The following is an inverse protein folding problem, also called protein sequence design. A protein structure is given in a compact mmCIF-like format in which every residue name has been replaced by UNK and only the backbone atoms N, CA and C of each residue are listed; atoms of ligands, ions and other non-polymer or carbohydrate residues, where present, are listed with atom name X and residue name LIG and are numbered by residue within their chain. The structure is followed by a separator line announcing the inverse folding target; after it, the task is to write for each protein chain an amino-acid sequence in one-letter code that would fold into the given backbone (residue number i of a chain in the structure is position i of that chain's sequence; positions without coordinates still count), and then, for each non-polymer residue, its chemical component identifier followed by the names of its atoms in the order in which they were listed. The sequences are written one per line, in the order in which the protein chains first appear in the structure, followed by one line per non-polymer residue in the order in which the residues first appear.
data_IF_693395930167
#
_entry.id   IF_693395930167
#
_cell.length_a   1.000
_cell.length_b   1.000
_cell.length_c   1.000
_cell.angle_alpha   90.00
_cell.angle_beta   90.00
_cell.angle_gamma   90.00
#
_symmetry.space_group_name_H-M   'P 1'
#
loop_
_entity.id
_entity.type
_entity.pdbx_description
1 polymer ?
#
# COMPACT_ATOMS: atom_id res chain seq x y z
N UNK A 1 5.31 -0.12 1.75
CA UNK A 1 3.66 -0.40 1.91
C UNK A 1 3.84 -1.76 2.97
N UNK A 2 2.91 -1.86 3.99
CA UNK A 2 2.10 -2.68 4.70
C UNK A 2 0.82 -2.89 4.37
N UNK A 3 0.30 -4.09 4.72
CA UNK A 3 -0.81 -4.12 4.75
C UNK A 3 -1.23 -4.56 6.16
N UNK A 4 -2.30 -3.85 7.06
CA UNK A 4 -2.86 -4.05 8.45
C UNK A 4 -4.47 -4.73 8.34
N UNK A 5 -4.71 -5.76 8.75
CA UNK A 5 -6.43 -6.36 8.93
C UNK A 5 -6.93 -5.74 9.78
N UNK A 6 -8.51 -4.97 9.70
CA UNK A 6 -8.84 -4.06 11.03
C UNK A 6 -10.32 -4.70 10.83
N UNK A 7 -10.99 -5.09 12.48
CA UNK A 7 -12.18 -5.02 12.45
C UNK A 7 -12.87 -4.22 12.89
N UNK A 8 -13.32 -3.83 12.08
CA UNK A 8 -14.93 -3.14 12.44
C UNK A 8 -16.89 -3.54 11.97
N UNK A 9 -17.70 -2.62 12.41
CA UNK A 9 -18.73 -2.69 12.66
C UNK A 9 -19.39 -3.58 11.28
N UNK A 10 -18.52 -3.04 9.95
CA UNK A 10 -19.17 -3.38 8.43
C UNK A 10 -18.47 -4.75 8.44
N UNK A 11 -17.82 -5.50 9.22
CA UNK A 11 -16.75 -6.86 8.58
C UNK A 11 -15.23 -6.62 8.57
N UNK A 12 -14.88 -7.39 8.38
CA UNK A 12 -12.80 -7.25 7.91
C UNK A 12 -12.78 -6.14 7.31
N UNK A 13 -11.96 -5.42 7.14
CA UNK A 13 -11.19 -4.66 6.14
C UNK A 13 -10.05 -4.23 6.43
N UNK A 14 -8.87 -3.29 5.32
CA UNK A 14 -7.53 -3.96 5.26
C UNK A 14 -6.99 -2.06 5.26
N UNK A 15 -6.13 -2.04 5.66
CA UNK A 15 -5.37 -0.54 5.93
C UNK A 15 -4.38 -1.24 4.80
N UNK A 16 -3.88 -0.44 3.94
CA UNK A 16 -2.65 0.33 3.50
C UNK A 16 -2.27 1.17 3.72
N UNK A 17 -0.74 0.97 3.94
CA UNK A 17 0.37 2.13 5.02
C UNK A 17 1.35 1.75 4.30
N UNK A 18 1.87 3.41 3.79
CA UNK A 18 2.99 3.87 3.77
C UNK A 18 3.49 4.98 4.52
N UNK A 19 4.74 5.24 4.51
CA UNK A 19 5.03 6.20 5.27
C UNK A 19 6.08 7.30 3.95
N UNK A 20 5.92 8.14 3.74
CA UNK A 20 6.73 9.02 3.05
C UNK A 20 8.04 9.18 4.12
N UNK A 21 9.29 8.80 3.71
CA UNK A 21 10.78 9.05 4.05
C UNK A 21 11.15 10.09 4.30
N UNK A 22 11.01 11.27 3.72
CA UNK A 22 11.41 12.72 3.60
C UNK A 22 10.54 13.46 4.84
N UNK A 23 9.19 13.44 4.78
CA UNK A 23 8.12 14.49 5.49
C UNK A 23 7.92 13.31 6.78
N UNK A 24 8.11 12.09 7.06
CA UNK A 24 7.83 11.04 8.23
C UNK A 24 5.55 11.05 8.15
N UNK A 25 5.23 11.20 6.79
CA UNK A 25 3.92 11.57 7.41
C UNK A 25 2.99 10.10 6.60
N UNK A 26 1.98 9.27 7.54
CA UNK A 26 1.89 8.41 6.75
C UNK A 26 0.59 8.62 5.95
N UNK A 27 1.06 8.18 4.86
CA UNK A 27 -0.34 7.68 3.76
C UNK A 27 -1.09 6.78 3.99
N UNK A 28 -2.48 6.82 4.15
CA UNK A 28 -3.04 5.47 4.33
C UNK A 28 -4.56 5.53 3.75
N UNK A 29 -4.64 4.14 3.64
CA UNK A 29 -5.92 3.76 2.18
C UNK A 29 -7.01 2.64 3.06
N UNK A 30 -8.17 2.58 3.04
CA UNK A 30 -8.85 1.85 3.62
C UNK A 30 -8.98 0.88 2.71
N UNK A 31 -9.22 -0.55 2.12
CA UNK A 31 -9.99 -1.40 0.78
C UNK A 31 -10.73 -2.39 2.17
N UNK A 32 -11.57 -2.73 1.12
CA UNK A 32 -12.72 -3.97 1.16
C UNK A 32 -11.32 -5.28 1.03
N UNK A 33 -10.33 -5.39 0.39
CA UNK A 33 -9.86 -6.26 -0.32
C UNK A 33 -8.21 -6.05 -0.48
N UNK A 34 -7.38 -7.02 -0.75
CA UNK A 34 -6.09 -7.08 -0.65
C UNK A 34 -5.22 -7.40 -1.91
N UNK A 35 -6.00 -7.32 -2.98
CA UNK A 35 -5.58 -7.73 -4.22
C UNK A 35 -4.42 -6.94 -4.92
N UNK A 36 -3.72 -6.99 -6.07
CA UNK A 36 -2.63 -6.01 -6.57
C UNK A 36 -2.99 -4.86 -7.21
N UNK A 37 -4.16 -4.97 -8.00
CA UNK A 37 -4.78 -4.17 -8.07
C UNK A 37 -4.68 -3.01 -7.36
N UNK A 38 -5.41 -3.18 -6.14
CA UNK A 38 -5.72 -2.06 -4.64
C UNK A 38 -4.02 -1.40 -4.33
N UNK A 39 -3.37 -2.29 -3.88
CA UNK A 39 -1.75 -2.10 -4.37
C UNK A 39 -1.44 -0.96 -5.25
N UNK A 40 -2.21 -1.27 -6.81
CA UNK A 40 -1.14 -0.37 -7.37
C UNK A 40 -1.68 1.14 -7.56
N UNK A 41 -2.98 0.75 -6.99
CA UNK A 41 -3.97 2.07 -6.98
C UNK A 41 -3.06 2.71 -6.03
N UNK A 42 -3.22 2.37 -4.38
CA UNK A 42 -2.35 3.25 -3.64
C UNK A 42 -1.09 3.56 -3.78
N UNK A 43 -0.02 3.01 -4.28
CA UNK A 43 0.92 3.33 -4.31
C UNK A 43 0.96 4.56 -5.69
N UNK A 44 -0.03 4.72 -6.75
CA UNK A 44 -0.75 5.87 -7.66
C UNK A 44 -1.12 6.94 -6.49
N UNK A 45 -1.51 6.57 -6.12
CA UNK A 45 -2.01 7.94 -5.18
C UNK A 45 -1.16 8.38 -3.95
N UNK A 46 -0.27 7.48 -3.64
CA UNK A 46 1.00 7.65 -2.47
C UNK A 46 1.71 8.76 -3.78
N UNK A 47 2.46 8.04 -4.59
CA UNK A 47 3.05 9.10 -5.79
C UNK A 47 2.55 10.46 -6.13
N UNK A 48 1.00 10.51 -6.14
CA UNK A 48 1.00 11.84 -6.39
C UNK A 48 0.37 12.83 -5.15
N UNK A 49 0.63 12.01 -3.97
CA UNK A 49 0.43 12.70 -2.30
C UNK A 49 1.75 13.45 -2.17
N UNK A 50 2.76 12.75 -2.19
CA UNK A 50 4.12 13.53 -1.81
C UNK A 50 4.78 14.60 -2.59
N UNK A 51 5.09 15.42 -2.00
CA UNK A 51 5.71 16.48 -2.79
C UNK A 51 6.92 16.05 -3.40
N UNK A 52 7.39 15.11 -3.06
CA UNK A 52 9.06 14.63 -3.81
C UNK A 52 8.56 13.72 -4.57
N UNK A 53 9.54 13.57 -5.77
CA UNK A 53 9.90 12.41 -6.55
C UNK A 53 10.33 11.24 -6.02
N UNK A 54 9.24 10.30 -6.00
CA UNK A 54 9.47 8.92 -5.77
C UNK A 54 10.37 8.15 -6.26
N UNK A 55 11.37 7.80 -6.05
CA UNK A 55 12.69 7.07 -6.52
C UNK A 55 12.21 5.42 -6.38
N UNK A 56 12.37 5.13 -4.90
CA UNK A 56 12.30 3.47 -4.50
C UNK A 56 11.24 3.90 -3.33
N UNK A 57 10.50 2.28 -3.61
CA UNK A 57 9.49 1.79 -2.03
C UNK A 57 10.05 0.53 -1.46
N UNK A 58 10.12 1.14 -0.40
CA UNK A 58 10.21 -0.14 0.23
C UNK A 58 8.91 -0.80 0.84
N UNK A 59 8.80 -2.00 -0.17
CA UNK A 59 7.67 -3.05 0.67
C UNK A 59 7.89 -4.42 0.92
N UNK A 60 7.00 -4.67 1.78
CA UNK A 60 7.14 -6.38 2.67
C UNK A 60 7.02 -7.66 1.58
N UNK A 61 7.91 -8.19 1.49
CA UNK A 61 8.07 -9.55 0.43
C UNK A 61 6.73 -10.07 0.09
N UNK A 62 5.35 -9.68 0.51
CA UNK A 62 4.07 -10.03 0.13
C UNK A 62 4.00 -10.83 -1.30
N UNK A 63 3.04 -11.70 -1.74
CA UNK A 63 2.79 -12.01 -3.19
C UNK A 63 2.05 -11.17 -3.98
N UNK A 64 2.04 -9.80 -3.42
CA UNK A 64 1.18 -8.54 -4.29
C UNK A 64 2.36 -7.42 -4.82
N UNK A 65 3.70 -8.12 -3.96
CA UNK A 65 5.28 -7.04 -5.00
C UNK A 65 5.90 -7.78 -5.45
N UNK A 66 5.57 -8.83 -5.73
CA UNK A 66 6.25 -10.21 -6.07
C UNK A 66 6.11 -10.77 -7.57
N UNK A 67 6.61 -10.25 -9.02
CA UNK A 67 6.28 -11.19 -10.01
C UNK A 67 6.04 -13.01 -9.99
N UNK A 68 5.43 -13.74 -9.94
CA UNK A 68 5.58 -14.91 -9.93
C UNK A 68 6.91 -15.40 -11.35
N UNK A 69 7.92 -15.94 -11.37
CA UNK A 69 8.38 -16.65 -12.14
C UNK A 69 7.28 -17.41 -13.41
N UNK A 70 7.74 -16.68 -14.38
CA UNK A 70 7.01 -17.34 -15.49
C UNK A 70 7.44 -18.84 -16.10
N UNK A 71 6.18 -19.62 -15.68
CA UNK A 71 6.94 -20.77 -15.83
C UNK A 71 7.36 -21.30 -17.26
#
# INVERSE_FOLDING_TARGET
MYTAEVRTAEGNLYLHVAIDWYSNLPFVQLVVETVTTSASVFLVALIEAVACKTHKVLANCGARFTSHPLR
#
